data_IF_910831384474
#
_entry.id   IF_910831384474
#
_cell.length_a   1.000
_cell.length_b   1.000
_cell.length_c   1.000
_cell.angle_alpha   90.00
_cell.angle_beta   90.00
_cell.angle_gamma   90.00
#
_symmetry.space_group_name_H-M   'P 1'
#
loop_
_entity.id
_entity.type
_entity.pdbx_description
1 polymer ?
#
# COMPACT_ATOMS: atom_id res chain seq x y z
N UNK A 1 3.24 14.97 8.75
CA UNK A 1 3.03 13.77 8.91
C UNK A 1 3.16 12.35 7.62
N UNK A 2 4.12 11.34 7.48
CA UNK A 2 4.23 10.53 6.50
C UNK A 2 3.54 8.80 6.38
N UNK A 3 2.93 8.69 5.64
CA UNK A 3 3.26 8.81 4.28
C UNK A 3 1.95 10.41 3.99
N UNK A 4 2.45 11.23 3.17
CA UNK A 4 1.94 12.33 2.43
C UNK A 4 0.91 12.18 1.47
N UNK A 5 -0.27 12.52 1.66
CA UNK A 5 -1.48 11.96 1.35
C UNK A 5 -1.54 12.06 -0.12
N UNK A 6 -0.78 12.27 -0.91
CA UNK A 6 -0.53 12.41 -2.42
C UNK A 6 0.17 11.23 -3.29
N UNK A 7 -0.62 10.47 -2.87
CA UNK A 7 -0.15 9.11 -3.91
C UNK A 7 -1.19 8.89 -4.47
N UNK A 8 -0.93 9.35 -6.18
CA UNK A 8 -1.44 9.23 -6.98
C UNK A 8 -1.87 7.91 -7.54
N UNK A 9 -2.63 6.93 -6.85
CA UNK A 9 -3.00 5.44 -7.18
C UNK A 9 -3.75 5.21 -8.05
N UNK A 10 -3.41 4.15 -9.24
CA UNK A 10 -4.53 3.90 -9.94
C UNK A 10 -5.93 3.07 -9.05
N UNK A 11 -6.78 3.61 -8.68
CA UNK A 11 -7.87 2.93 -7.99
C UNK A 11 -8.85 2.05 -8.78
N UNK A 12 -8.82 1.95 -10.04
CA UNK A 12 -8.89 0.48 -10.52
C UNK A 12 -7.76 -0.80 -10.28
N UNK A 13 -6.59 -0.41 -9.77
CA UNK A 13 -5.76 -1.81 -8.91
C UNK A 13 -6.72 -2.44 -7.96
N UNK A 14 -7.56 -1.61 -6.93
CA UNK A 14 -8.00 -1.80 -5.98
C UNK A 14 -9.50 -2.53 -6.02
N UNK A 15 -9.19 -2.87 -7.14
CA UNK A 15 -11.19 -4.09 -7.45
C UNK A 15 -10.98 -5.50 -7.18
N UNK A 16 -11.93 -5.68 -6.69
CA UNK A 16 -12.20 -7.46 -6.25
C UNK A 16 -12.42 -7.98 -7.73
N UNK A 17 -11.15 -9.12 -7.91
CA UNK A 17 -11.53 -9.72 -9.21
C UNK A 17 -12.35 -10.46 -8.95
N UNK A 18 -13.22 -10.70 -7.97
CA UNK A 18 -14.07 -12.05 -8.17
C UNK A 18 -15.44 -11.35 -8.11
N UNK A 19 -15.84 -10.20 -7.56
CA UNK A 19 -17.10 -9.61 -7.75
C UNK A 19 -17.22 -7.91 -8.39
N UNK A 20 -15.86 -7.50 -8.68
CA UNK A 20 -15.53 -5.87 -9.40
C UNK A 20 -15.78 -4.92 -8.23
N UNK A 21 -16.33 -5.29 -7.18
CA UNK A 21 -16.44 -4.18 -5.72
C UNK A 21 -15.21 -3.49 -5.90
N UNK A 22 -15.10 -2.29 -4.74
CA UNK A 22 -13.85 -1.64 -4.52
C UNK A 22 -13.50 -2.83 -3.19
N UNK A 23 -11.85 -2.84 -3.09
CA UNK A 23 -11.55 -3.39 -2.08
C UNK A 23 -11.46 -2.25 -0.54
N UNK A 24 -11.73 -2.66 0.24
CA UNK A 24 -11.42 -1.52 1.35
C UNK A 24 -10.02 -1.48 2.36
N UNK A 25 -9.57 -0.62 2.86
CA UNK A 25 -8.55 -0.41 3.73
C UNK A 25 -9.14 -1.38 4.66
N UNK A 26 -8.70 -2.42 5.36
CA UNK A 26 -8.88 -3.26 6.39
C UNK A 26 -7.64 -3.43 7.29
N UNK A 27 -5.97 -3.12 6.78
CA UNK A 27 -5.02 -2.62 7.70
C UNK A 27 -3.89 -2.12 7.44
N UNK A 28 -3.77 -0.71 8.24
CA UNK A 28 -2.34 -0.14 7.88
C UNK A 28 -1.16 -0.88 8.85
N UNK A 29 -0.20 -0.95 7.87
CA UNK A 29 1.35 -1.95 8.69
C UNK A 29 2.62 -0.93 8.48
N UNK A 30 2.43 -0.06 10.09
CA UNK A 30 3.96 0.60 9.89
C UNK A 30 5.02 -0.27 9.90
N UNK A 31 6.08 -0.44 8.76
CA UNK A 31 6.90 -1.68 8.69
C UNK A 31 8.81 -0.87 8.12
N UNK A 32 8.83 -0.26 8.72
CA UNK A 32 10.07 0.55 8.36
C UNK A 32 11.30 -0.44 7.95
N UNK A 33 12.40 -0.22 7.15
CA UNK A 33 13.27 -1.25 7.25
C UNK A 33 14.97 -0.46 7.48
N UNK A 34 15.49 -1.30 8.15
CA UNK A 34 16.97 -0.60 9.01
C UNK A 34 17.60 -1.41 8.16
N UNK A 35 18.57 -0.80 7.17
CA UNK A 35 19.33 -1.17 6.17
C UNK A 35 20.82 -0.26 6.11
N UNK A 36 21.46 -0.78 6.54
CA UNK A 36 23.26 0.15 6.45
C UNK A 36 23.49 0.43 5.13
N UNK A 37 23.44 -0.11 4.09
CA UNK A 37 23.41 -0.14 2.82
C UNK A 37 22.42 0.67 1.76
N UNK A 38 21.64 0.80 2.33
CA UNK A 38 19.87 1.21 1.78
C UNK A 38 19.42 2.60 2.09
N UNK A 39 19.70 3.43 1.36
CA UNK A 39 18.49 4.64 1.65
C UNK A 39 16.62 4.71 1.92
N UNK A 40 16.56 3.56 2.62
CA UNK A 40 14.60 3.32 2.53
C UNK A 40 14.94 2.94 3.88
N UNK A 41 14.03 4.58 4.62
CA UNK A 41 14.09 4.59 5.90
C UNK A 41 12.66 4.20 6.67
N UNK A 42 11.77 4.54 5.44
CA UNK A 42 9.98 4.35 6.27
C UNK A 42 9.47 3.34 4.96
N UNK A 43 9.04 2.37 5.47
CA UNK A 43 7.88 1.74 4.75
C UNK A 43 6.62 1.64 5.61
N UNK A 44 5.23 1.61 4.76
CA UNK A 44 3.79 1.32 5.56
C UNK A 44 3.58 0.40 4.13
N UNK A 45 2.83 -0.27 4.96
CA UNK A 45 2.11 -1.48 3.96
C UNK A 45 0.37 -1.45 3.94
N UNK A 46 -0.06 -1.04 2.81
CA UNK A 46 -1.74 -0.86 3.03
C UNK A 46 -2.07 -2.44 2.52
N UNK A 47 -3.01 -2.95 3.51
CA UNK A 47 -4.15 -4.03 3.09
C UNK A 47 -5.11 -3.92 3.21
N UNK A 48 -5.87 -4.41 1.75
CA UNK A 48 -7.30 -4.12 1.10
C UNK A 48 -7.73 -5.32 1.56
N UNK A 49 -9.13 -5.81 1.23
CA UNK A 49 -9.55 -6.83 1.33
C UNK A 49 -11.28 -6.27 0.84
N UNK A 50 -11.93 -7.38 -0.14
CA UNK A 50 -13.50 -7.64 -0.04
C UNK A 50 -14.28 -7.68 0.83
N UNK A 51 -15.02 -6.75 1.16
CA UNK A 51 -16.02 -6.76 2.56
C UNK A 51 -17.30 -7.11 2.10
N UNK A 52 -17.83 -7.67 0.80
CA UNK A 52 -18.93 -7.71 0.42
C UNK A 52 -19.39 -8.90 1.12
N UNK A 53 -20.05 -9.27 1.80
CA UNK A 53 -20.25 -10.46 2.74
C UNK A 53 -20.82 -11.98 1.50
N UNK A 54 -21.41 -11.38 0.23
CA UNK A 54 -21.72 -12.62 -0.61
C UNK A 54 -20.70 -13.28 -1.61
N UNK A 55 -19.38 -12.24 -1.40
CA UNK A 55 -18.50 -12.21 -2.19
C UNK A 55 -17.61 -13.62 -1.67
N UNK A 56 -17.69 -14.83 -2.07
CA UNK A 56 -17.39 -16.26 -2.06
C UNK A 56 -16.19 -16.45 -1.90
N UNK A 57 -15.10 -15.37 -2.51
CA UNK A 57 -13.83 -14.96 -2.48
C UNK A 57 -12.68 -14.77 -1.80
N UNK A 58 -11.47 -14.96 -1.07
CA UNK A 58 -10.87 -14.24 0.33
C UNK A 58 -9.79 -13.39 -1.05
N UNK A 59 -10.57 -12.50 -1.81
CA UNK A 59 -9.80 -11.61 -2.75
C UNK A 59 -9.62 -10.33 -1.77
N UNK A 60 -7.80 -10.26 -1.48
CA UNK A 60 -7.00 -9.29 -1.12
C UNK A 60 -5.83 -9.14 -1.75
N UNK A 61 -5.70 -7.60 -1.65
CA UNK A 61 -3.81 -6.98 -2.00
C UNK A 61 -3.27 -6.19 -1.32
N UNK A 62 -1.82 -6.33 -0.89
CA UNK A 62 -0.90 -5.34 -0.36
C UNK A 62 -0.17 -4.58 -1.28
N UNK A 63 -0.55 -2.91 -0.51
CA UNK A 63 0.26 -2.15 -1.19
C UNK A 63 1.57 -1.93 -0.77
N UNK A 64 2.39 -1.39 -0.89
CA UNK A 64 3.67 -1.14 -0.17
C UNK A 64 4.22 0.00 -0.43
N UNK A 65 4.08 0.97 -0.04
CA UNK A 65 4.41 2.08 0.00
C UNK A 65 5.85 2.84 0.92
N UNK A 66 7.01 3.36 0.37
CA UNK A 66 8.17 3.06 0.39
C UNK A 66 8.92 4.55 0.58
N UNK A 67 9.61 4.79 1.29
CA UNK A 67 10.28 6.37 1.31
C UNK A 67 11.97 6.02 0.60
N UNK A 68 12.23 6.11 -0.12
CA UNK A 68 14.06 6.49 -0.57
C UNK A 68 14.34 7.80 -0.43
N UNK A 69 15.63 7.56 0.54
CA UNK A 69 16.39 9.01 0.34
C UNK A 69 17.41 8.67 -0.23
N UNK A 70 17.43 9.35 -1.78
CA UNK A 70 18.24 9.58 -2.56
C UNK A 70 19.30 10.54 -2.43
N UNK A 71 20.51 10.78 -2.48
CA UNK A 71 21.59 12.22 -2.11
C UNK A 71 20.56 13.71 -2.00
N UNK A 72 19.89 13.58 -3.03
CA UNK A 72 19.32 14.67 -2.88
C UNK A 72 17.40 14.81 -2.96
N UNK A 73 17.06 13.90 -3.33
CA UNK A 73 15.41 13.34 -3.39
C UNK A 73 14.71 12.73 -2.07
N UNK A 74 13.55 12.73 -1.94
CA UNK A 74 12.38 11.30 -1.45
C UNK A 74 11.50 10.87 -2.23
N UNK A 75 11.81 9.87 -2.76
CA UNK A 75 10.94 9.22 -3.89
C UNK A 75 10.47 8.05 -3.03
N UNK A 76 8.75 8.28 -3.40
CA UNK A 76 7.79 7.31 -2.79
C UNK A 76 7.47 6.00 -4.03
N UNK A 77 8.08 4.92 -3.79
CA UNK A 77 7.51 3.82 -4.44
C UNK A 77 5.96 3.54 -3.75
N UNK A 78 5.39 2.32 -4.54
CA UNK A 78 4.45 1.70 -4.59
C UNK A 78 4.66 0.80 -5.05
#
# INVERSE_FOLDING_TARGET
DWPSTTVKMNLDVLKCTACGSNLCLIAQVYAPISSKSSAIDERVIYVFGCLVPDCKSIVWKALRVQRILTAETVQVII
#
